data_IF_797156844606
#
_entry.id   IF_797156844606
#
_cell.length_a   1.000
_cell.length_b   1.000
_cell.length_c   1.000
_cell.angle_alpha   90.00
_cell.angle_beta   90.00
_cell.angle_gamma   90.00
#
_symmetry.space_group_name_H-M   'P 1'
#
loop_
_entity.id
_entity.type
_entity.pdbx_description
1 polymer ?
#
# COMPACT_ATOMS: atom_id res chain seq x y z
N UNK A 1 12.91 0.05 -4.36
CA UNK A 1 12.42 1.69 -3.40
C UNK A 1 11.35 1.12 -2.37
N UNK A 2 11.17 2.34 -1.48
CA UNK A 2 10.55 2.43 0.20
C UNK A 2 8.91 3.22 -0.16
N UNK A 3 7.74 2.31 -0.03
CA UNK A 3 6.36 3.05 -0.28
C UNK A 3 5.90 3.27 1.30
N UNK A 4 5.30 4.29 1.15
CA UNK A 4 4.15 4.26 2.63
C UNK A 4 2.74 3.87 1.35
N UNK A 5 2.33 2.52 2.54
CA UNK A 5 1.50 1.70 2.10
C UNK A 5 0.36 2.67 1.88
N UNK A 6 -1.10 1.87 1.81
CA UNK A 6 -2.43 1.88 1.12
C UNK A 6 -2.81 2.55 2.71
N UNK A 7 -3.33 3.82 2.81
CA UNK A 7 -4.37 4.28 3.36
C UNK A 7 -4.89 5.50 3.41
N UNK A 8 -6.08 5.55 3.19
CA UNK A 8 -7.23 6.85 2.55
C UNK A 8 -6.87 7.63 3.46
N UNK A 9 -7.66 9.05 2.48
CA UNK A 9 -7.81 10.10 3.12
C UNK A 9 -9.65 9.39 3.47
N UNK A 10 -10.44 9.81 5.03
CA UNK A 10 -11.49 9.48 5.54
C UNK A 10 -11.15 8.09 6.20
N UNK A 11 -10.44 7.00 6.32
CA UNK A 11 -9.99 6.66 6.98
C UNK A 11 -8.85 7.35 7.78
N UNK A 12 -7.70 7.97 7.26
CA UNK A 12 -7.16 8.61 8.02
C UNK A 12 -7.42 10.10 8.08
N UNK A 13 -7.48 10.76 8.94
CA UNK A 13 -7.51 12.27 8.90
C UNK A 13 -6.43 12.76 8.34
N UNK A 14 -7.32 14.47 6.61
CA UNK A 14 -6.74 14.92 6.11
C UNK A 14 -4.90 15.28 6.20
N UNK A 15 -4.80 15.63 7.93
CA UNK A 15 -3.69 15.97 7.85
C UNK A 15 -2.45 15.08 8.44
N UNK A 16 -2.96 13.78 8.52
CA UNK A 16 -1.66 12.38 8.51
C UNK A 16 -1.88 12.10 7.11
N UNK A 17 -2.72 11.76 6.31
CA UNK A 17 -2.95 11.84 4.90
C UNK A 17 -1.75 12.49 4.55
N UNK A 18 -1.85 14.01 4.27
CA UNK A 18 -1.02 14.67 3.61
C UNK A 18 0.23 14.60 4.01
N UNK A 19 0.56 14.73 5.52
CA UNK A 19 1.68 14.78 5.95
C UNK A 19 2.86 13.57 5.49
N UNK A 20 1.68 12.26 4.89
CA UNK A 20 2.84 11.05 4.66
C UNK A 20 2.96 11.23 3.54
N UNK A 21 2.63 12.30 2.55
CA UNK A 21 2.65 12.21 1.06
C UNK A 21 3.86 13.13 0.74
N UNK A 22 3.52 14.25 1.59
CA UNK A 22 5.13 15.22 1.97
C UNK A 22 6.25 14.67 2.13
N UNK A 23 6.59 14.04 2.77
CA UNK A 23 7.25 13.01 3.61
C UNK A 23 8.01 12.02 2.81
N UNK A 24 7.00 11.47 1.82
CA UNK A 24 7.63 10.39 0.76
C UNK A 24 7.80 11.25 -0.54
N UNK A 25 7.57 12.94 -0.83
CA UNK A 25 7.50 12.93 -1.98
C UNK A 25 8.96 13.97 -1.93
N UNK A 26 9.65 14.31 -0.21
CA UNK A 26 10.67 15.20 0.42
C UNK A 26 11.76 14.15 0.09
N UNK A 27 11.72 12.78 0.46
CA UNK A 27 12.68 11.33 0.24
C UNK A 27 12.61 11.10 -1.47
N UNK A 28 12.04 11.37 -2.25
CA UNK A 28 12.03 10.54 -3.83
C UNK A 28 11.35 9.36 -3.86
N UNK A 29 10.58 8.86 -2.78
CA UNK A 29 9.84 7.81 -2.31
C UNK A 29 8.25 8.24 -3.11
N UNK A 30 7.50 7.41 -2.36
CA UNK A 30 5.90 7.17 -3.11
C UNK A 30 5.02 7.47 -2.03
N UNK A 31 3.49 7.26 -1.58
CA UNK A 31 3.11 7.11 -1.13
C UNK A 31 1.63 7.06 -1.73
N UNK A 32 0.61 5.57 -1.29
CA UNK A 32 -0.69 5.51 -1.92
C UNK A 32 -1.35 6.52 -1.30
N UNK A 33 -2.37 6.66 -1.97
CA UNK A 33 -3.53 7.43 -1.93
C UNK A 33 -4.52 6.89 -1.39
N UNK A 34 -4.98 5.70 -1.43
CA UNK A 34 -5.60 4.52 -0.91
C UNK A 34 -7.22 4.36 -2.05
N UNK A 35 -7.87 3.91 -1.72
CA UNK A 35 -9.26 3.52 -2.34
C UNK A 35 -10.20 5.22 -2.23
N UNK A 36 -9.46 6.04 -1.57
CA UNK A 36 -11.10 7.25 -1.30
C UNK A 36 -10.67 8.61 -2.42
N UNK A 37 -9.96 8.12 -3.48
CA UNK A 37 -10.10 9.32 -4.11
C UNK A 37 -9.08 10.45 -3.81
N UNK A 38 -8.54 11.58 -4.65
CA UNK A 38 -7.54 12.50 -3.75
C UNK A 38 -8.27 14.12 -4.50
N UNK A 39 -8.22 14.86 -3.25
CA UNK A 39 -8.57 16.53 -3.54
C UNK A 39 -7.63 17.20 -4.75
N UNK A 40 -7.59 17.41 -5.86
CA UNK A 40 -6.98 17.98 -7.18
C UNK A 40 -6.13 19.72 -5.95
N UNK A 41 -6.41 19.65 -5.36
CA UNK A 41 -5.38 20.78 -4.66
C UNK A 41 -4.26 20.24 -4.44
N UNK A 42 -4.42 18.94 -4.03
CA UNK A 42 -2.86 18.39 -3.28
C UNK A 42 -2.05 17.94 -4.25
N UNK A 43 -2.23 18.03 -6.13
CA UNK A 43 -1.71 18.10 -7.31
C UNK A 43 -0.81 18.91 -7.17
N UNK A 44 -1.16 20.62 -7.00
CA UNK A 44 -0.36 21.52 -6.90
C UNK A 44 0.77 21.67 -6.21
N UNK A 45 1.99 22.43 -6.37
CA UNK A 45 3.15 22.69 -5.57
C UNK A 45 2.73 23.75 -4.42
N UNK A 46 3.13 23.62 -3.34
CA UNK A 46 3.02 24.58 -1.78
C UNK A 46 4.23 25.50 -2.43
N UNK A 47 3.63 26.88 -1.47
CA UNK A 47 4.38 28.03 -1.56
C UNK A 47 5.67 27.73 -1.22
N UNK A 48 6.71 26.24 -0.44
CA UNK A 48 7.44 26.21 0.79
C UNK A 48 7.97 25.19 -0.43
N UNK A 49 7.52 24.58 -1.68
CA UNK A 49 8.22 23.89 -2.52
C UNK A 49 7.62 22.44 -2.98
N UNK A 50 7.31 21.93 -1.32
CA UNK A 50 6.15 20.57 -1.31
C UNK A 50 5.21 20.98 -2.07
N UNK A 51 4.75 18.87 -2.38
CA UNK A 51 3.73 18.28 -2.90
C UNK A 51 2.97 17.43 -1.52
N UNK A 52 2.27 17.58 -1.90
CA UNK A 52 0.96 16.59 -0.90
C UNK A 52 0.54 15.42 -2.20
N UNK A 53 0.52 15.80 -3.11
CA UNK A 53 0.35 14.84 -4.50
C UNK A 53 0.74 13.41 -3.82
N UNK A 54 -0.07 12.27 -3.82
CA UNK A 54 0.85 10.61 -3.82
C UNK A 54 0.66 10.46 -4.64
N UNK A 55 2.17 9.74 -5.33
CA UNK A 55 2.34 9.60 -6.63
C UNK A 55 1.66 7.73 -6.93
N UNK A 56 0.94 7.35 -6.07
CA UNK A 56 0.60 5.78 -6.44
C UNK A 56 -0.86 6.01 -6.30
N UNK A 57 -1.78 6.25 -7.04
CA UNK A 57 -3.13 6.15 -7.28
C UNK A 57 -3.74 4.82 -7.17
N UNK A 58 -4.72 4.81 -6.59
CA UNK A 58 -5.75 2.83 -6.09
C UNK A 58 -6.52 3.80 -6.63
N UNK A 59 -7.12 2.82 -6.93
CA UNK A 59 -8.53 2.06 -7.60
C UNK A 59 -8.96 0.85 -7.03
N UNK A 60 -9.97 0.17 -6.38
CA UNK A 60 -10.98 -0.43 -5.97
C UNK A 60 -12.30 -0.70 -6.36
N UNK A 61 -12.79 -1.70 -6.49
CA UNK A 61 -14.21 -2.63 -6.98
C UNK A 61 -15.22 -1.15 -6.88
N UNK A 62 -15.19 -0.16 -5.87
CA UNK A 62 -16.35 0.94 -5.72
C UNK A 62 -16.03 2.35 -6.54
N UNK A 63 -15.04 2.36 -6.82
CA UNK A 63 -13.76 3.23 -7.72
C UNK A 63 -14.35 4.84 -6.67
N UNK A 64 -14.45 4.54 -5.81
CA UNK A 64 -14.34 5.76 -4.85
C UNK A 64 -13.23 7.10 -5.13
N UNK A 65 -14.12 8.11 -5.74
CA UNK A 65 -13.07 9.66 -6.02
C UNK A 65 -12.36 9.04 -7.35
N UNK A 66 -12.13 8.07 -8.46
CA UNK A 66 -11.88 7.83 -9.29
C UNK A 66 -12.18 8.88 -10.34
N UNK A 67 -11.23 9.44 -11.13
CA UNK A 67 -11.18 10.35 -12.36
C UNK A 67 -10.02 10.35 -12.91
N UNK A 68 -10.42 11.06 -14.06
CA UNK A 68 -9.34 11.22 -15.34
C UNK A 68 -8.31 12.18 -14.76
N UNK A 69 -8.48 13.01 -14.15
CA UNK A 69 -7.53 14.21 -13.45
C UNK A 69 -6.77 13.31 -12.16
N UNK A 70 -7.63 12.54 -11.12
CA UNK A 70 -6.71 11.40 -10.14
C UNK A 70 -6.01 10.64 -10.88
N UNK A 71 -5.99 9.90 -12.14
CA UNK A 71 -5.06 9.04 -12.81
C UNK A 71 -3.97 9.92 -13.55
N UNK A 72 -4.01 10.97 -13.74
CA UNK A 72 -2.90 11.40 -14.78
C UNK A 72 -2.05 12.33 -13.76
N UNK A 73 -2.37 12.30 -12.25
CA UNK A 73 -1.59 13.08 -11.62
C UNK A 73 -0.56 11.75 -10.55
N UNK A 74 -0.44 11.14 -11.26
CA UNK A 74 0.11 9.66 -10.61
C UNK A 74 1.65 9.01 -11.54
N UNK A 75 2.87 8.39 -10.95
CA UNK A 75 3.21 7.70 -11.67
C UNK A 75 3.31 6.20 -11.65
N UNK A 76 2.11 5.95 -10.64
CA UNK A 76 1.97 4.24 -10.56
C UNK A 76 0.26 4.05 -9.98
N UNK A 77 -0.87 3.65 -10.95
CA UNK A 77 -2.20 3.32 -10.68
C UNK A 77 -1.90 1.61 -10.16
N UNK A 78 -2.51 1.81 -9.01
CA UNK A 78 -2.63 0.60 -8.34
C UNK A 78 -4.16 -0.28 -8.13
N UNK A 79 -4.44 -1.61 -9.00
CA UNK A 79 -5.51 -2.13 -9.40
C UNK A 79 -5.74 -2.56 -7.60
N UNK A 80 -6.55 -2.74 -6.69
CA UNK A 80 -6.59 -2.78 -5.32
C UNK A 80 -7.81 -4.29 -5.74
N UNK A 81 -7.28 -5.28 -6.06
CA UNK A 81 -8.60 -6.84 -6.03
C UNK A 81 -8.79 -7.14 -4.63
N UNK A 82 -7.96 -6.77 -3.78
CA UNK A 82 -8.40 -6.68 -2.16
C UNK A 82 -7.04 -6.60 -1.40
N UNK A 83 -7.49 -6.78 -0.30
CA UNK A 83 -6.89 -6.27 1.00
C UNK A 83 -6.32 -7.43 2.00
N UNK A 84 -4.87 -7.61 2.46
CA UNK A 84 -4.75 -8.72 3.47
C UNK A 84 -5.51 -9.23 4.69
N UNK A 85 -5.35 -7.87 5.51
CA UNK A 85 -6.17 -7.60 6.27
C UNK A 85 -7.56 -8.12 6.95
N UNK A 86 -7.95 -8.51 5.15
CA UNK A 86 -9.79 -8.67 5.41
C UNK A 86 -10.16 -9.12 4.02
N UNK A 87 -9.44 -10.25 3.50
CA UNK A 87 -9.21 -10.76 1.74
C UNK A 87 -10.94 -10.94 1.83
N UNK A 88 -11.68 -11.21 2.67
CA UNK A 88 -12.92 -11.56 2.01
C UNK A 88 -14.19 -10.54 2.63
N UNK A 89 -13.76 -9.78 3.39
CA UNK A 89 -15.00 -8.87 3.71
C UNK A 89 -14.85 -7.34 2.48
N UNK A 90 -13.53 -6.71 2.35
CA UNK A 90 -13.36 -5.46 1.35
C UNK A 90 -13.11 -4.30 2.05
N UNK A 91 -13.03 -3.62 1.59
CA UNK A 91 -13.19 -2.44 1.97
C UNK A 91 -14.18 -1.26 2.66
N UNK A 92 -14.04 -1.00 3.87
CA UNK A 92 -15.62 -0.07 4.39
C UNK A 92 -14.72 1.10 5.00
N UNK A 93 -15.60 2.13 5.18
CA UNK A 93 -15.64 3.34 5.67
C UNK A 93 -16.86 3.86 6.24
N UNK A 94 -17.09 3.32 7.48
CA UNK A 94 -18.24 3.75 8.34
C UNK A 94 -18.81 5.20 8.16
N UNK A 95 -20.08 4.84 8.04
CA UNK A 95 -20.91 6.81 8.20
C UNK A 95 -20.76 7.89 8.90
N UNK A 96 -20.40 7.38 9.95
CA UNK A 96 -19.78 8.64 10.72
C UNK A 96 -18.93 8.96 10.57
N UNK A 97 -18.07 8.76 9.95
CA UNK A 97 -16.60 9.13 9.24
C UNK A 97 -16.69 9.58 7.69
N UNK A 98 -18.00 9.42 6.93
CA UNK A 98 -17.81 10.23 5.78
C UNK A 98 -19.08 11.44 5.92
N UNK A 99 -18.00 12.33 6.49
CA UNK A 99 -18.52 13.98 6.38
C UNK A 99 -18.41 14.59 4.80
N UNK A 100 -19.04 16.00 4.78
CA UNK A 100 -19.08 16.44 3.17
C UNK A 100 -17.81 16.35 2.55
N UNK A 101 -16.95 16.99 3.33
CA UNK A 101 -15.06 16.74 2.51
C UNK A 101 -15.30 15.33 1.82
N UNK A 102 -15.39 14.53 3.07
CA UNK A 102 -15.12 13.12 2.36
C UNK A 102 -16.67 12.43 1.29
N UNK A 103 -17.41 12.74 1.56
CA UNK A 103 -18.50 12.37 0.63
C UNK A 103 -18.33 13.12 -0.61
N UNK A 104 -17.80 14.28 -0.85
CA UNK A 104 -17.51 15.09 -2.16
C UNK A 104 -16.18 14.22 -2.68
N UNK A 105 -15.29 13.98 -1.91
CA UNK A 105 -13.98 13.37 -2.64
C UNK A 105 -14.60 11.77 -2.86
N UNK A 106 -15.13 11.41 -2.81
CA UNK A 106 -15.61 9.89 -3.01
C UNK A 106 -16.72 9.62 -3.69
N UNK A 107 -17.14 10.97 -4.45
CA UNK A 107 -18.87 10.99 -5.38
C UNK A 107 -19.20 10.71 -4.62
N UNK A 108 -20.08 10.53 -3.32
CA UNK A 108 -20.85 9.81 -2.53
C UNK A 108 -21.92 10.81 -1.59
N UNK A 109 -22.75 9.89 -0.35
CA UNK A 109 -23.89 10.45 0.27
C UNK A 109 -22.88 11.09 1.58
N UNK A 110 -23.13 11.80 2.24
CA UNK A 110 -22.27 12.13 3.66
C UNK A 110 -23.63 11.25 4.77
N UNK A 111 -22.77 10.28 5.69
CA UNK A 111 -23.34 9.77 6.89
C UNK A 111 -23.72 8.30 6.27
N UNK A 112 -23.49 7.68 4.99
CA UNK A 112 -23.63 6.66 4.36
C UNK A 112 -22.48 5.80 4.49
N UNK A 113 -22.31 4.70 5.13
CA UNK A 113 -21.22 3.68 5.08
C UNK A 113 -21.03 3.23 3.15
N UNK A 114 -19.57 3.80 3.14
CA UNK A 114 -19.44 3.07 1.93
C UNK A 114 -18.41 1.55 1.93
N UNK A 115 -19.04 0.64 1.08
CA UNK A 115 -18.48 -0.29 1.04
C UNK A 115 -17.53 -0.82 -0.42
N UNK A 116 -16.56 -1.45 -0.69
CA UNK A 116 -16.04 -1.40 -1.36
C UNK A 116 -15.60 -3.09 -1.84
N UNK A 117 -16.45 -3.95 -2.16
CA UNK A 117 -16.53 -5.54 -2.15
C UNK A 117 -14.93 -6.11 -2.51
N UNK A 118 -14.61 -7.23 -2.00
CA UNK A 118 -13.79 -8.13 -2.72
C UNK A 118 -14.90 -9.20 -3.30
N UNK A 119 -14.03 -9.70 -4.58
CA UNK A 119 -12.68 -9.17 -5.03
C UNK A 119 -12.89 -8.55 -5.89
N UNK A 120 -12.62 -7.51 -6.92
CA UNK A 120 -12.77 -6.63 -6.99
C UNK A 120 -14.19 -6.79 -8.20
N UNK A 121 -15.00 -6.09 -7.84
CA UNK A 121 -16.10 -6.43 -9.03
C UNK A 121 -16.31 -7.05 -10.36
N UNK A 122 -15.77 -5.91 -11.18
CA UNK A 122 -15.31 -5.77 -12.80
C UNK A 122 -14.73 -6.81 -13.52
N UNK A 123 -13.66 -8.19 -12.58
CA UNK A 123 -12.51 -8.86 -12.66
C UNK A 123 -13.19 -9.88 -12.45
N UNK A 124 -13.60 -10.73 -13.47
CA UNK A 124 -13.92 -12.20 -13.16
C UNK A 124 -12.86 -13.24 -14.17
N UNK A 125 -11.95 -12.84 -14.42
CA UNK A 125 -10.98 -13.60 -15.13
C UNK A 125 -9.84 -12.57 -15.38
N UNK A 126 -8.83 -13.36 -15.88
CA UNK A 126 -7.51 -12.87 -16.60
C UNK A 126 -7.50 -11.74 -17.46
N UNK A 127 -8.73 -12.56 -18.63
CA UNK A 127 -8.50 -11.09 -19.46
C UNK A 127 -9.67 -9.85 -19.27
N UNK A 128 -10.58 -10.12 -18.30
CA UNK A 128 -11.40 -8.83 -17.41
C UNK A 128 -10.36 -7.88 -17.26
N UNK A 129 -9.31 -8.44 -16.29
CA UNK A 129 -8.08 -7.77 -15.83
C UNK A 129 -7.10 -6.95 -16.90
N UNK A 130 -6.69 -7.71 -17.88
CA UNK A 130 -5.64 -7.39 -19.37
C UNK A 130 -6.64 -6.04 -19.41
N UNK A 131 -8.14 -6.40 -19.50
CA UNK A 131 -8.68 -5.01 -20.56
C UNK A 131 -8.66 -3.56 -19.79
N UNK A 132 -8.34 -4.19 -18.13
CA UNK A 132 -8.78 -3.14 -17.14
C UNK A 132 -7.43 -2.82 -17.00
N UNK A 133 -6.21 -2.93 -16.89
CA UNK A 133 -5.08 -2.68 -17.03
C UNK A 133 -4.35 -1.74 -18.44
N UNK A 134 -5.32 -1.95 -19.90
CA UNK A 134 -4.77 -1.56 -20.75
C UNK A 134 -5.22 -0.30 -20.93
N UNK A 135 -7.03 -0.37 -20.24
CA UNK A 135 -7.89 1.07 -20.17
C UNK A 135 -6.75 1.90 -19.53
N UNK A 136 -6.35 1.82 -18.51
CA UNK A 136 -5.42 2.27 -17.23
C UNK A 136 -4.24 3.07 -18.25
N UNK A 137 -3.68 2.31 -18.71
CA UNK A 137 -2.13 2.77 -19.94
C UNK A 137 -2.72 3.45 -20.70
N UNK A 138 -4.28 3.42 -21.59
CA UNK A 138 -4.59 4.79 -22.24
C UNK A 138 -4.60 5.52 -21.90
N UNK A 139 -5.09 6.02 -20.37
CA UNK A 139 -5.76 6.64 -19.50
C UNK A 139 -4.13 7.83 -19.27
N UNK A 140 -3.25 7.28 -18.69
CA UNK A 140 -1.97 7.27 -18.26
C UNK A 140 -0.70 6.55 -18.70
N UNK A 141 -0.46 6.75 -20.02
CA UNK A 141 0.43 6.25 -20.58
C UNK A 141 1.97 6.04 -19.90
N UNK A 142 2.50 7.72 -19.36
CA UNK A 142 3.02 7.31 -18.08
C UNK A 142 3.66 6.75 -17.04
N UNK A 143 2.41 6.19 -16.26
CA UNK A 143 2.19 5.78 -15.25
C UNK A 143 2.55 4.07 -15.48
N UNK A 144 3.13 3.50 -14.39
CA UNK A 144 3.34 1.96 -14.32
C UNK A 144 1.58 1.47 -13.76
N UNK A 145 1.50 0.45 -14.02
CA UNK A 145 0.21 -0.47 -13.75
C UNK A 145 0.91 -1.43 -12.44
N UNK A 146 -0.31 -1.51 -11.50
CA UNK A 146 0.32 -2.32 -10.37
C UNK A 146 -1.23 -3.17 -10.02
N UNK A 147 -1.07 -4.37 -10.25
CA UNK A 147 -2.21 -5.23 -9.15
C UNK A 147 -1.64 -6.08 -7.84
N UNK A 148 -2.48 -5.23 -6.94
CA UNK A 148 -2.23 -5.91 -5.81
C UNK A 148 -3.49 -7.34 -5.05
N UNK A 149 -2.44 -8.36 -5.23
CA UNK A 149 -3.05 -9.77 -4.49
C UNK A 149 -2.77 -9.81 -3.12
N UNK A 150 -3.46 -10.58 -2.50
CA UNK A 150 -3.40 -11.01 -0.85
C UNK A 150 -2.44 -12.21 -1.05
N UNK A 151 -1.63 -12.30 -0.25
CA UNK A 151 -0.93 -13.64 -0.04
C UNK A 151 -1.65 -14.59 0.51
N UNK A 152 -1.90 -15.67 -0.22
CA UNK A 152 -2.31 -16.95 0.19
C UNK A 152 -2.58 -18.15 -0.75
N UNK A 153 -2.52 -19.14 -0.50
CA UNK A 153 -2.03 -20.16 -1.47
C UNK A 153 -2.98 -20.13 -2.39
N UNK A 154 -1.55 -20.62 -3.20
CA UNK A 154 -1.90 -20.37 -5.17
C UNK A 154 -1.91 -19.02 -5.62
N UNK A 155 -1.08 -18.43 -4.89
CA UNK A 155 -1.06 -16.84 -5.52
C UNK A 155 -0.23 -16.88 -6.36
N UNK A 156 0.68 -17.79 -6.55
CA UNK A 156 1.79 -17.81 -7.45
C UNK A 156 1.15 -18.21 -8.82
N UNK A 157 0.20 -18.65 -9.04
CA UNK A 157 -0.47 -19.07 -10.44
C UNK A 157 -1.30 -17.77 -10.46
N UNK A 158 -1.85 -16.87 -10.05
CA UNK A 158 -2.69 -15.78 -9.84
C UNK A 158 -1.57 -14.89 -10.54
N UNK A 159 -0.08 -14.70 -9.79
CA UNK A 159 1.11 -14.12 -10.09
C UNK A 159 1.06 -14.23 -11.66
N UNK A 160 1.04 -15.45 -11.97
CA UNK A 160 1.60 -15.77 -13.50
C UNK A 160 0.98 -14.74 -14.36
N UNK A 161 -0.73 -14.94 -14.22
CA UNK A 161 -1.56 -14.86 -14.93
C UNK A 161 -1.58 -12.96 -14.92
N UNK A 162 -1.64 -12.75 -13.55
CA UNK A 162 -1.26 -10.95 -13.78
C UNK A 162 -0.27 -10.29 -14.61
N UNK A 163 1.18 -11.20 -14.46
CA UNK A 163 2.10 -10.75 -15.47
C UNK A 163 1.75 -10.96 -16.82
N UNK A 164 0.98 -12.17 -16.78
CA UNK A 164 0.67 -12.03 -18.76
C UNK A 164 -0.26 -11.24 -19.11
N UNK A 165 -0.56 -10.50 -18.37
CA UNK A 165 -2.21 -9.32 -18.48
C UNK A 165 -1.27 -7.80 -18.88
N UNK A 166 0.16 -8.53 -18.29
CA UNK A 166 1.19 -7.21 -18.60
C UNK A 166 0.90 -5.94 -18.03
N UNK A 167 0.53 -6.52 -16.27
CA UNK A 167 0.76 -5.59 -15.57
C UNK A 167 2.52 -5.39 -15.04
N UNK A 168 2.77 -4.12 -14.84
CA UNK A 168 4.20 -3.50 -14.54
C UNK A 168 4.80 -4.12 -13.23
N UNK A 169 3.86 -4.17 -12.44
CA UNK A 169 4.44 -4.80 -11.08
C UNK A 169 3.10 -5.42 -9.91
N UNK A 170 3.41 -6.23 -9.43
CA UNK A 170 3.05 -7.30 -8.58
C UNK A 170 2.71 -7.27 -7.14
N UNK A 171 1.95 -6.49 -6.39
CA UNK A 171 2.20 -6.36 -4.62
C UNK A 171 1.12 -7.53 -4.26
N UNK A 172 2.07 -7.96 -3.07
CA UNK A 172 1.43 -9.28 -2.61
C UNK A 172 1.56 -8.57 -1.27
N UNK A 173 0.05 -8.52 -1.11
CA UNK A 173 0.05 -8.13 0.34
C UNK A 173 0.04 -9.31 1.69
N UNK A 174 0.65 -9.38 2.66
CA UNK A 174 0.23 -9.94 4.22
C UNK A 174 -1.13 -9.66 4.68
N UNK A 175 -1.35 -10.80 5.64
CA UNK A 175 -2.15 -10.87 6.31
C UNK A 175 -2.51 -9.60 7.35
N UNK A 176 -1.31 -8.32 7.58
CA UNK A 176 -1.36 -7.00 8.19
C UNK A 176 -1.48 -5.70 7.29
N UNK A 177 -2.17 -6.52 5.97
CA UNK A 177 -1.58 -5.14 5.23
C UNK A 177 -3.07 -4.60 4.93
N UNK A 178 -3.31 -3.68 4.63
CA UNK A 178 -4.35 -2.95 4.10
C UNK A 178 -5.27 -2.03 5.19
N UNK A 179 -5.10 -2.11 6.08
CA UNK A 179 -6.46 -1.39 7.14
C UNK A 179 -5.48 -2.05 8.54
N UNK A 180 -5.97 -0.74 9.60
CA UNK A 180 -5.97 -1.20 10.72
C UNK A 180 -7.56 -1.07 11.50
N UNK A 181 -8.15 -1.41 10.94
CA UNK A 181 -9.84 -1.51 11.07
C UNK A 181 -10.11 -2.58 11.19
N UNK A 182 -9.21 -3.71 10.94
CA UNK A 182 -9.58 -5.37 10.77
C UNK A 182 -9.75 -5.80 12.05
N UNK A 183 -10.95 -6.62 11.94
CA UNK A 183 -11.59 -7.48 13.05
C UNK A 183 -9.88 -8.33 13.61
N UNK A 184 -9.99 -8.79 14.68
CA UNK A 184 -8.17 -9.62 15.11
C UNK A 184 -8.55 -10.66 14.58
N UNK A 185 -9.91 -11.58 14.66
CA UNK A 185 -10.29 -12.46 13.99
C UNK A 185 -9.77 -12.90 12.32
N UNK A 186 -9.76 -12.02 11.05
CA UNK A 186 -9.61 -11.90 9.90
C UNK A 186 -8.35 -11.37 9.67
N UNK A 187 -7.63 -10.85 10.99
CA UNK A 187 -5.64 -10.88 10.61
C UNK A 187 -5.59 -11.85 10.92
N UNK A 188 -6.19 -12.77 11.84
CA UNK A 188 -5.31 -13.92 12.66
C UNK A 188 -5.64 -15.14 12.12
N UNK A 189 -6.38 -16.01 11.49
CA UNK A 189 -6.88 -16.99 11.19
C UNK A 189 -7.37 -16.58 9.48
N UNK A 190 -7.63 -15.41 8.61
CA UNK A 190 -7.96 -15.46 7.64
C UNK A 190 -6.92 -15.21 6.63
N UNK A 191 -5.62 -14.50 6.66
CA UNK A 191 -4.92 -14.31 5.41
C UNK A 191 -3.86 -14.97 5.89
N UNK A 192 -2.25 -15.35 5.44
CA UNK A 192 -1.08 -15.82 5.33
C UNK A 192 0.17 -14.69 5.37
N UNK A 193 0.57 -14.86 6.01
CA UNK A 193 2.17 -13.66 6.35
C UNK A 193 2.89 -13.40 4.39
N UNK A 194 3.23 -12.14 4.45
CA UNK A 194 3.84 -11.77 3.12
C UNK A 194 4.99 -12.85 2.55
N UNK A 195 5.55 -13.51 3.26
CA UNK A 195 6.88 -14.06 3.17
C UNK A 195 6.40 -15.04 2.64
N UNK A 196 5.04 -16.07 2.46
CA UNK A 196 4.66 -17.55 1.94
C UNK A 196 4.24 -17.20 0.69
N UNK A 197 2.95 -15.63 0.47
CA UNK A 197 2.71 -15.33 -0.83
C UNK A 197 3.91 -14.52 -1.59
N UNK A 198 4.89 -13.84 -1.33
CA UNK A 198 5.96 -13.67 -1.94
C UNK A 198 6.80 -14.70 -2.44
N UNK A 199 7.16 -15.47 -1.69
CA UNK A 199 8.02 -16.30 -1.47
C UNK A 199 7.45 -17.44 -3.43
N UNK A 200 6.17 -17.84 -3.40
CA UNK A 200 5.35 -18.33 -4.10
C UNK A 200 5.37 -18.26 -5.03
N UNK A 201 4.86 -16.45 -4.99
CA UNK A 201 5.09 -15.29 -6.28
C UNK A 201 6.30 -15.85 -7.29
N UNK A 202 7.57 -15.29 -5.91
CA UNK A 202 8.42 -15.49 -7.05
C UNK A 202 9.30 -16.74 -7.76
N UNK A 203 8.83 -17.71 -6.99
CA UNK A 203 8.90 -19.06 -7.59
C UNK A 203 8.31 -19.66 -9.06
N UNK A 204 7.05 -19.12 -8.74
CA UNK A 204 6.17 -19.13 -9.83
C UNK A 204 6.21 -18.30 -11.23
N UNK A 205 6.53 -16.94 -11.25
CA UNK A 205 6.97 -16.50 -12.15
C UNK A 205 8.21 -16.97 -12.56
N UNK A 206 9.29 -17.07 -11.58
CA UNK A 206 10.67 -17.53 -12.56
C UNK A 206 10.41 -19.06 -13.14
N UNK A 207 9.68 -19.90 -12.09
CA UNK A 207 9.41 -21.28 -13.49
C UNK A 207 8.99 -21.19 -15.00
N UNK A 208 8.26 -20.11 -14.60
CA UNK A 208 7.10 -19.49 -16.34
C UNK A 208 8.18 -18.67 -16.90
N UNK A 209 8.97 -18.80 -16.46
CA UNK A 209 10.23 -17.43 -17.41
C UNK A 209 9.46 -16.29 -17.27
N UNK A 210 8.81 -15.98 -16.03
CA UNK A 210 7.72 -14.88 -16.74
C UNK A 210 8.08 -13.17 -15.35
N UNK A 211 9.50 -14.12 -14.74
CA UNK A 211 9.59 -13.12 -13.15
C UNK A 211 10.36 -11.58 -13.95
N UNK A 212 11.34 -11.73 -15.00
CA UNK A 212 11.76 -10.69 -14.99
C UNK A 212 10.98 -9.52 -16.42
N UNK A 213 9.60 -9.36 -16.67
CA UNK A 213 8.69 -9.04 -17.03
C UNK A 213 7.63 -8.16 -15.81
N UNK A 214 8.13 -8.13 -15.09
CA UNK A 214 7.33 -7.40 -13.84
C UNK A 214 8.32 -7.44 -12.47
N UNK A 215 7.78 -5.97 -12.36
CA UNK A 215 8.42 -5.84 -10.66
C UNK A 215 7.87 -6.64 -9.81
N UNK A 216 7.92 -7.33 -8.32
CA UNK A 216 7.06 -7.63 -6.92
C UNK A 216 7.55 -6.75 -5.95
N UNK A 217 6.46 -6.35 -5.68
CA UNK A 217 6.45 -5.57 -4.23
C UNK A 217 5.55 -6.00 -3.51
N UNK A 218 5.89 -6.17 -1.85
CA UNK A 218 5.04 -6.92 -0.87
C UNK A 218 4.55 -6.01 0.21
N UNK A 219 3.62 -5.71 1.19
CA UNK A 219 3.66 -5.17 2.12
C UNK A 219 2.77 -6.26 3.34
N UNK A 220 2.67 -5.43 4.07
CA UNK A 220 1.83 -6.50 5.40
C UNK A 220 3.14 -6.91 6.62
N UNK A 221 3.59 -6.12 7.41
CA UNK A 221 4.50 -6.45 8.17
C UNK A 221 6.13 -5.85 8.23
N UNK A 222 6.03 -5.07 7.02
CA UNK A 222 7.47 -4.69 7.52
C UNK A 222 7.61 -3.40 7.90
N UNK A 223 8.79 -3.34 8.84
CA UNK A 223 8.62 -2.40 9.68
C UNK A 223 10.43 -1.97 10.08
N UNK A 224 11.15 -2.63 9.88
CA UNK A 224 12.43 -2.32 10.06
C UNK A 224 13.36 -2.74 8.81
N UNK A 225 14.51 -2.55 8.75
CA UNK A 225 15.64 -2.75 7.60
C UNK A 225 15.54 -4.13 7.16
N UNK A 226 15.82 -5.01 8.52
CA UNK A 226 16.31 -6.41 8.27
C UNK A 226 14.74 -6.58 7.84
N UNK A 227 13.63 -6.45 7.95
CA UNK A 227 12.50 -6.94 6.93
C UNK A 227 12.41 -6.79 5.64
N UNK A 228 13.24 -5.49 5.24
CA UNK A 228 13.31 -5.13 3.90
C UNK A 228 14.60 -6.26 3.23
N UNK A 229 15.15 -6.82 3.79
CA UNK A 229 16.67 -6.90 3.66
C UNK A 229 15.85 -8.61 3.35
N UNK A 230 14.61 -9.15 4.25
CA UNK A 230 14.63 -10.75 3.87
C UNK A 230 13.54 -10.72 3.05
N UNK A 231 12.68 -9.60 2.64
CA UNK A 231 11.89 -9.27 1.29
C UNK A 231 12.88 -9.85 0.00
N UNK A 232 13.41 -9.15 0.20
CA UNK A 232 14.42 -8.80 -0.87
C UNK A 232 15.46 -10.20 -1.10
N UNK A 233 15.58 -11.09 -0.12
CA UNK A 233 16.10 -12.12 -0.54
C UNK A 233 15.35 -13.14 -0.91
N UNK A 234 13.68 -12.74 -0.26
CA UNK A 234 12.75 -13.58 -0.83
C UNK A 234 12.00 -13.37 -2.29
N UNK A 235 13.09 -12.18 -3.04
CA UNK A 235 12.18 -11.99 -4.49
C UNK A 235 11.69 -10.39 -4.50
N UNK A 236 11.60 -9.27 -3.07
CA UNK A 236 10.68 -7.98 -3.43
C UNK A 236 11.99 -7.11 -4.12
N UNK A 237 11.71 -6.34 -4.30
CA UNK A 237 12.03 -5.11 -5.74
C UNK A 237 11.28 -3.95 -4.57
N UNK A 238 10.19 -3.67 -4.08
CA UNK A 238 9.82 -2.75 -3.60
C UNK A 238 8.98 -3.54 -2.29
N UNK A 239 9.49 -2.31 -1.06
CA UNK A 239 8.55 -2.85 -0.16
C UNK A 239 7.51 -1.63 0.50
N UNK A 240 6.68 -2.00 0.73
CA UNK A 240 5.20 -0.86 1.82
C UNK A 240 5.48 -0.93 3.15
N UNK A 241 5.80 0.24 3.88
CA UNK A 241 5.41 0.44 4.99
C UNK A 241 4.26 0.93 5.25
N UNK A 242 3.53 0.86 6.13
CA UNK A 242 2.33 1.61 6.45
C UNK A 242 2.26 1.83 8.23
N UNK A 243 2.19 0.65 9.30
CA UNK A 243 1.79 1.10 10.98
C UNK A 243 2.82 2.07 11.17
N UNK A 244 4.29 1.62 10.80
CA UNK A 244 5.28 2.19 11.50
C UNK A 244 5.81 3.79 11.01
N UNK A 245 5.14 4.33 9.76
CA UNK A 245 5.15 5.59 9.35
C UNK A 245 4.33 6.25 10.26
N UNK A 246 2.97 5.33 10.60
CA UNK A 246 1.76 6.01 11.42
C UNK A 246 2.39 6.11 12.69
N UNK A 247 3.22 5.27 14.00
CA UNK A 247 3.52 5.34 15.08
C UNK A 247 4.62 6.64 15.21
N UNK A 248 5.56 6.47 13.33
CA UNK A 248 6.63 8.11 13.57
C UNK A 248 5.64 9.42 13.93
N UNK A 249 4.43 9.57 13.21
CA UNK A 249 3.64 10.63 13.48
C UNK A 249 3.08 10.90 15.03
N UNK A 250 3.39 9.90 15.38
CA UNK A 250 2.88 9.55 17.07
C UNK A 250 1.18 8.46 17.00
N UNK A 251 1.45 7.53 16.46
CA UNK A 251 -0.02 6.70 16.64
C UNK A 251 0.25 5.90 17.16
N UNK A 252 -0.38 5.60 18.53
CA UNK A 252 0.02 4.91 19.54
C UNK A 252 -0.36 3.62 19.93
N UNK A 253 -1.39 3.11 18.88
CA UNK A 253 -1.45 1.44 18.52
C UNK A 253 -3.13 1.01 19.29
N UNK A 254 -3.89 1.78 19.62
CA UNK A 254 -4.87 1.68 20.22
C UNK A 254 -5.83 0.84 19.69
N UNK A 255 -5.56 0.76 18.35
CA UNK A 255 -6.41 0.02 17.47
C UNK A 255 -7.90 0.57 17.37
N UNK A 256 -8.22 1.61 17.96
CA UNK A 256 -9.84 2.02 17.19
C UNK A 256 -9.88 3.26 16.15
N UNK A 257 -8.91 2.40 15.09
CA UNK A 257 -8.86 2.90 13.83
C UNK A 257 -10.55 2.92 13.64
N UNK A 258 -11.19 2.55 13.68
CA UNK A 258 -12.51 1.96 13.07
C UNK A 258 -13.54 3.09 13.58
N UNK A 259 -13.62 3.47 15.02
CA UNK A 259 -14.74 4.19 15.94
C UNK A 259 -14.78 5.22 15.75
N UNK A 260 -13.91 6.49 14.91
CA UNK A 260 -13.25 7.98 14.60
C UNK A 260 -13.20 8.31 15.89
N UNK A 261 -12.48 7.38 17.13
CA UNK A 261 -12.45 8.10 18.15
C UNK A 261 -10.49 7.91 18.48
N UNK A 262 -10.08 8.49 17.55
CA UNK A 262 -8.49 8.14 17.34
C UNK A 262 -7.83 9.09 18.65
N UNK A 263 -7.53 9.16 19.88
CA UNK A 263 -6.90 10.24 21.13
C UNK A 263 -5.88 10.91 20.41
N UNK A 264 -5.14 10.84 19.18
CA UNK A 264 -4.52 11.13 18.87
C UNK A 264 -4.07 12.03 17.07
N UNK A 265 -5.40 11.97 16.91
CA UNK A 265 -5.75 12.60 15.91
C UNK A 265 -5.58 12.22 14.44
N UNK A 266 -5.03 11.36 14.31
CA UNK A 266 -4.09 10.03 13.27
C UNK A 266 -5.50 9.19 12.39
N UNK A 267 -6.24 8.54 13.15
CA UNK A 267 -7.25 7.89 11.69
C UNK A 267 -9.00 8.24 12.46
N UNK A 268 -9.25 9.68 12.16
CA UNK A 268 -10.55 10.13 12.84
C UNK A 268 -11.24 11.40 12.22
N UNK A 269 -12.29 11.55 11.12
CA UNK A 269 -12.82 12.90 11.32
C UNK A 269 -13.48 13.71 11.99
N UNK A 270 -13.24 13.85 13.03
CA UNK A 270 -13.75 14.27 14.36
C UNK A 270 -12.56 15.75 14.42
N UNK A 271 -12.86 16.90 14.59
CA UNK A 271 -12.69 18.04 14.45
C UNK A 271 -11.61 18.53 15.64
N UNK A 272 -12.41 18.06 17.08
CA UNK A 272 -11.42 18.24 17.93
C UNK A 272 -10.47 17.58 18.35
N UNK A 273 -10.48 16.00 17.76
CA UNK A 273 -9.21 15.21 17.77
C UNK A 273 -8.52 15.48 16.80
N UNK A 274 -8.77 15.57 15.81
CA UNK A 274 -7.93 16.11 14.28
C UNK A 274 -6.79 17.16 14.89
N UNK A 275 -7.10 17.93 15.73
CA UNK A 275 -6.34 19.36 16.58
C UNK A 275 -4.95 18.25 16.97
N UNK A 276 -5.27 17.26 17.53
CA UNK A 276 -4.42 16.71 18.38
C UNK A 276 -3.66 16.31 18.05
N UNK A 277 -3.59 16.29 16.03
CA UNK A 277 -2.30 15.73 15.59
C UNK A 277 -1.32 16.34 15.38
N UNK A 278 0.50 15.93 15.93
CA UNK A 278 2.03 16.30 16.42
C UNK A 278 2.22 15.70 14.99
N UNK A 279 2.04 15.09 14.15
CA UNK A 279 2.77 14.42 12.98
C UNK A 279 3.61 15.44 12.30
N UNK A 280 4.77 15.18 11.73
CA UNK A 280 5.13 16.16 10.85
C UNK A 280 6.02 15.31 10.08
N UNK A 281 6.58 15.59 8.86
CA UNK A 281 7.22 15.33 7.69
C UNK A 281 8.36 14.48 7.73
N UNK A 282 9.24 15.49 8.73
CA UNK A 282 10.27 15.22 9.16
C UNK A 282 10.38 13.94 10.02
N UNK A 283 9.66 13.64 10.76
CA UNK A 283 9.51 12.56 11.83
C UNK A 283 9.49 11.70 10.46
N UNK A 284 8.52 11.42 9.57
CA UNK A 284 8.38 9.94 8.98
C UNK A 284 9.84 10.07 7.97
N UNK A 285 10.47 11.27 7.53
CA UNK A 285 11.66 11.38 6.79
C UNK A 285 12.36 10.59 7.64
N UNK A 286 12.58 11.00 8.80
CA UNK A 286 14.21 10.59 9.67
C UNK A 286 13.59 8.72 10.39
N UNK A 287 12.64 8.43 9.77
CA UNK A 287 12.27 7.01 10.06
C UNK A 287 12.58 6.06 8.83
N UNK A 288 12.53 6.90 7.51
CA UNK A 288 12.51 5.93 6.42
C UNK A 288 14.15 6.54 6.15
N UNK A 289 15.38 7.13 7.03
CA UNK A 289 16.37 7.36 6.83
C UNK A 289 16.85 6.03 7.54
N UNK A 290 16.14 6.14 9.00
CA UNK A 290 17.05 5.31 9.76
C UNK A 290 16.91 3.37 8.64
N UNK A 291 15.77 3.35 8.55
CA UNK A 291 15.48 1.73 7.98
C UNK A 291 16.37 1.68 6.71
N UNK A 292 16.73 2.87 5.97
CA UNK A 292 17.36 2.85 4.51
C UNK A 292 19.02 2.50 5.44
N UNK A 293 19.49 3.27 6.81
CA UNK A 293 20.46 2.95 6.90
C UNK A 293 20.65 1.42 7.56
N UNK A 294 19.83 0.94 8.44
CA UNK A 294 19.68 -0.33 8.66
C UNK A 294 20.04 -1.34 7.80
N UNK A 295 19.03 -1.37 6.18
CA UNK A 295 19.75 -1.91 5.31
C UNK A 295 20.97 -2.12 4.88
N UNK A 296 21.12 -1.07 4.85
CA UNK A 296 22.96 -0.92 4.06
C UNK A 296 24.05 -1.31 4.97
N UNK A 297 24.22 -1.36 6.35
CA UNK A 297 24.39 -1.93 7.60
C UNK A 297 24.27 -3.14 7.11
N UNK A 298 22.78 -4.13 7.27
CA UNK A 298 23.06 -5.51 6.98
C UNK A 298 24.03 -5.56 6.02
N UNK A 299 23.45 -4.98 4.51
CA UNK A 299 24.28 -5.28 3.32
C UNK A 299 25.52 -5.48 3.32
N UNK A 300 26.09 -4.06 4.06
CA UNK A 300 27.33 -4.26 4.06
C UNK A 300 28.10 -5.52 5.26
N UNK A 301 27.49 -5.53 6.05
CA UNK A 301 27.91 -6.95 6.97
C UNK A 301 28.18 -8.38 5.75
N UNK A 302 26.69 -8.63 5.36
CA UNK A 302 26.62 -9.46 4.66
C UNK A 302 27.93 -9.77 3.07
N UNK A 303 28.94 -8.69 3.02
CA UNK A 303 29.77 -8.18 1.97
C UNK A 303 29.17 -8.14 0.44
N UNK A 304 27.66 -7.77 0.11
CA UNK A 304 26.86 -7.05 -0.71
C UNK A 304 27.36 -5.44 -0.79
N UNK A 305 27.25 -5.37 -2.17
CA UNK A 305 27.20 -3.36 -2.75
C UNK A 305 25.77 -3.32 -2.53
N UNK A 306 24.77 -3.26 -3.02
CA UNK A 306 23.59 -3.34 -3.39
C UNK A 306 22.77 -4.21 -2.90
N UNK A 307 21.27 -3.43 -2.65
CA UNK A 307 20.08 -4.14 -2.23
C UNK A 307 19.59 -5.21 -3.51
N UNK A 308 19.99 -4.92 -4.67
CA UNK A 308 20.45 -5.42 -5.95
C UNK A 308 20.95 -7.05 -5.88
N UNK A 309 21.68 -6.85 -5.56
CA UNK A 309 22.45 -8.27 -5.40
C UNK A 309 21.81 -9.03 -4.44
N UNK A 310 21.07 -8.98 -3.78
CA UNK A 310 20.42 -10.16 -3.05
C UNK A 310 19.12 -10.36 -3.42
N UNK A 311 18.64 -9.97 -4.22
CA UNK A 311 16.78 -9.83 -4.76
C UNK A 311 17.13 -11.62 -5.21
N UNK A 312 15.91 -12.03 -4.57
CA UNK A 312 15.99 -13.83 -4.62
C UNK A 312 16.85 -14.33 -4.19
N UNK A 313 17.91 -13.90 -3.53
CA UNK A 313 18.93 -14.86 -2.98
C UNK A 313 18.63 -15.66 -1.72
N UNK A 314 17.80 -16.29 -1.49
CA UNK A 314 17.01 -16.99 -0.38
C UNK A 314 18.30 -18.24 0.22
N UNK A 315 18.81 -18.63 -1.01
CA UNK A 315 20.34 -19.12 -0.16
C UNK A 315 20.89 -18.85 1.47
N UNK A 316 20.69 -17.70 1.35
CA UNK A 316 21.25 -16.93 2.04
C UNK A 316 20.43 -16.67 3.56
N UNK A 317 19.04 -16.93 3.46
CA UNK A 317 18.26 -17.49 4.42
C UNK A 317 18.29 -18.75 5.21
N UNK A 318 18.40 -18.63 6.41
CA UNK A 318 18.65 -19.99 7.54
C UNK A 318 17.30 -19.68 8.29
N UNK A 319 16.40 -20.94 8.35
CA UNK A 319 15.66 -21.14 9.05
C UNK A 319 16.15 -21.94 10.75
N UNK A 320 16.25 -20.84 11.66
CA UNK A 320 16.57 -21.53 12.84
C UNK A 320 15.89 -21.88 13.69
N UNK A 321 14.39 -21.97 13.79
CA UNK A 321 13.89 -22.86 14.44
C UNK A 321 12.57 -23.36 13.30
N UNK A 322 12.34 -24.83 13.96
CA UNK A 322 11.20 -25.54 13.20
C UNK A 322 10.04 -25.53 14.50
N UNK A 323 9.18 -24.18 13.77
CA UNK A 323 7.97 -23.82 14.47
C UNK A 323 6.78 -24.86 14.81
#
# INVERSE_FOLDING_TARGET
DVYKRQMSHGALSKEAHETLAVAMNRIKGASCSGEGGEDSERFKIMSNGDTANSRVKQIASARFGVTVDYLNNCNEIEIKIAQGAKPGEGGQLPGFKVTDEIARLRHSTKGVTLISPPPHHDIYSIEDLAQLIYDLKQINPKARVSVKLVASSGVGTIAAGVAKAKADIILISGHNGGTGASPQTSVKYVGIPWEMGLTEANQVLTLNNLRHTVTLKTDGGIKTGRDVVIAAMMGAEEYGVATTSLVAMGCIMVRQCHSNTCPVGVCTQDEKLREKFNGTPEKVVNLFSFIAQEVREIIAELGFKSLNDIIGRTDLLKQISKG
#
